data_IF_967273576335
#
_entry.id   IF_967273576335
#
_cell.length_a   1.000
_cell.length_b   1.000
_cell.length_c   1.000
_cell.angle_alpha   90.00
_cell.angle_beta   90.00
_cell.angle_gamma   90.00
#
_symmetry.space_group_name_H-M   'P 1'
#
loop_
_entity.id
_entity.type
_entity.pdbx_description
1 polymer ?
#
# COMPACT_ATOMS: atom_id res chain seq x y z
N UNK A 1 2.98 13.97 -0.89
CA UNK A 1 2.46 12.80 -0.22
C UNK A 1 3.38 12.01 -0.43
N UNK A 2 4.22 11.76 -1.11
CA UNK A 2 5.47 10.56 -1.32
C UNK A 2 6.52 11.52 -1.01
N UNK A 3 6.41 12.65 -0.46
CA UNK A 3 7.81 13.51 -0.61
C UNK A 3 8.64 12.49 0.63
N UNK A 4 8.34 12.10 2.19
CA UNK A 4 8.94 11.27 3.00
C UNK A 4 9.78 10.13 2.63
N UNK A 5 9.46 9.60 1.61
CA UNK A 5 9.04 8.46 0.94
C UNK A 5 10.86 8.24 0.00
N UNK A 6 10.72 9.33 -0.67
CA UNK A 6 12.35 9.58 -1.13
C UNK A 6 13.25 10.60 -0.83
N UNK A 7 12.90 10.85 0.70
CA UNK A 7 13.94 11.96 1.65
C UNK A 7 13.46 13.26 1.62
N UNK A 8 12.70 14.01 1.00
CA UNK A 8 12.03 15.41 0.97
C UNK A 8 11.42 15.41 2.10
N UNK A 9 12.00 16.57 3.35
CA UNK A 9 11.22 16.93 4.31
C UNK A 9 9.71 17.28 4.27
N UNK A 10 9.21 17.85 3.03
CA UNK A 10 7.86 18.26 2.38
C UNK A 10 7.82 18.64 1.20
N UNK A 11 6.49 18.16 0.04
CA UNK A 11 6.39 18.80 -0.91
C UNK A 11 5.60 20.06 -0.57
N UNK A 12 5.97 21.53 -1.38
CA UNK A 12 4.80 22.57 -1.04
C UNK A 12 4.32 22.59 -2.75
N UNK A 13 2.84 22.90 -3.12
CA UNK A 13 2.34 23.55 -3.94
C UNK A 13 1.55 24.98 -3.83
N UNK A 14 1.58 26.01 -4.76
CA UNK A 14 1.01 27.45 -4.30
C UNK A 14 -0.15 26.70 -4.80
N UNK A 15 -1.28 27.84 -3.79
CA UNK A 15 -2.98 27.47 -4.19
C UNK A 15 -3.04 28.74 -5.12
N UNK A 16 -4.01 27.57 -6.25
CA UNK A 16 -5.03 28.07 -7.58
C UNK A 16 -6.28 27.97 -7.89
N UNK A 17 -6.83 28.67 -8.70
CA UNK A 17 -7.95 27.81 -8.88
C UNK A 17 -8.43 26.30 -9.20
N UNK A 18 -7.94 26.06 -9.90
CA UNK A 18 -7.35 24.51 -9.33
C UNK A 18 -7.92 23.24 -8.52
N UNK A 19 -7.06 24.31 -7.15
CA UNK A 19 -7.58 24.10 -5.69
C UNK A 19 -8.97 24.56 -5.20
N UNK A 20 -9.44 25.85 -5.52
CA UNK A 20 -10.61 26.60 -5.30
C UNK A 20 -11.30 25.43 -6.21
N UNK A 21 -11.32 24.93 -7.45
CA UNK A 21 -12.36 24.32 -7.77
C UNK A 21 -12.75 22.93 -7.41
N UNK A 22 -11.43 22.44 -6.75
CA UNK A 22 -11.59 20.80 -5.97
C UNK A 22 -12.31 21.05 -5.09
N UNK A 23 -12.13 22.09 -3.85
CA UNK A 23 -13.20 22.16 -2.98
C UNK A 23 -14.16 22.43 -3.06
N UNK A 24 -15.04 23.31 -3.82
CA UNK A 24 -15.69 23.60 -4.77
C UNK A 24 -16.67 21.75 -4.68
N UNK A 25 -16.04 21.03 -5.49
CA UNK A 25 -16.80 19.44 -5.86
C UNK A 25 -16.52 18.85 -4.59
N UNK A 26 -15.65 19.06 -3.62
CA UNK A 26 -15.63 18.59 -2.30
C UNK A 26 -16.61 18.61 -1.62
N UNK A 27 -17.09 20.17 -1.70
CA UNK A 27 -18.47 20.27 -0.82
C UNK A 27 -18.03 21.29 0.27
N UNK A 28 -16.92 21.96 0.07
CA UNK A 28 -16.71 22.85 0.78
C UNK A 28 -17.28 24.16 0.68
N UNK A 29 -17.86 24.97 1.71
CA UNK A 29 -18.70 26.34 1.51
C UNK A 29 -18.07 27.44 0.85
N UNK A 30 -18.68 28.22 0.03
CA UNK A 30 -18.79 29.45 -0.78
C UNK A 30 -17.44 30.27 0.56
N UNK A 31 -18.13 30.33 1.71
CA UNK A 31 -17.46 30.80 2.96
C UNK A 31 -16.05 31.02 2.84
N UNK A 32 -15.60 29.30 3.21
CA UNK A 32 -14.46 28.57 3.69
C UNK A 32 -13.82 28.98 2.35
N UNK A 33 -13.97 28.27 0.89
CA UNK A 33 -13.48 28.62 -0.55
C UNK A 33 -12.97 30.39 -0.54
N UNK A 34 -13.78 31.49 -0.03
CA UNK A 34 -13.50 32.41 -0.14
C UNK A 34 -12.12 32.83 1.00
N UNK A 35 -12.04 32.50 1.97
CA UNK A 35 -11.38 32.76 3.03
C UNK A 35 -10.30 31.89 2.78
N UNK A 36 -10.04 30.89 2.11
CA UNK A 36 -8.34 30.20 1.77
C UNK A 36 -8.70 31.03 0.38
N UNK A 37 -8.79 31.34 -0.65
CA UNK A 37 -7.93 32.22 -1.60
C UNK A 37 -7.57 33.54 -1.23
N UNK A 38 -8.84 33.77 -0.64
CA UNK A 38 -8.33 35.85 0.45
C UNK A 38 -7.20 35.62 1.60
N UNK A 39 -6.82 34.31 1.92
CA UNK A 39 -5.89 33.92 2.97
C UNK A 39 -4.59 33.27 1.99
N UNK A 40 -4.52 33.02 0.77
CA UNK A 40 -3.78 31.80 0.34
C UNK A 40 -2.78 33.46 -0.41
N UNK A 41 -3.58 34.84 -1.14
CA UNK A 41 -3.39 35.96 -1.61
C UNK A 41 -2.40 37.07 -0.44
N UNK A 42 -3.02 36.91 0.83
CA UNK A 42 -2.68 37.65 1.85
C UNK A 42 -0.96 37.04 2.24
N UNK A 43 -0.81 35.66 2.20
CA UNK A 43 0.02 35.07 2.80
C UNK A 43 1.25 35.08 1.80
N UNK A 44 1.01 35.47 0.11
CA UNK A 44 1.54 35.34 -0.84
C UNK A 44 2.11 33.45 -1.05
N UNK A 45 1.22 32.72 -0.66
CA UNK A 45 0.72 31.36 -1.43
C UNK A 45 0.01 31.18 -2.57
N UNK A 46 -0.58 32.31 -2.77
CA UNK A 46 -1.23 32.53 -4.37
C UNK A 46 -0.58 32.21 -5.33
N UNK A 47 -1.37 31.34 -6.73
CA UNK A 47 -0.07 31.53 -7.57
C UNK A 47 -0.44 32.49 -8.68
N UNK A 48 0.39 33.58 -8.48
CA UNK A 48 0.06 33.85 -10.02
C UNK A 48 1.20 33.87 -11.37
N UNK A 49 0.74 33.67 -12.61
CA UNK A 49 1.73 33.35 -13.90
C UNK A 49 2.20 34.60 -13.49
N UNK A 50 3.42 34.04 -13.46
CA UNK A 50 4.73 35.01 -14.12
C UNK A 50 5.51 35.18 -12.88
N UNK A 51 5.20 34.72 -11.29
CA UNK A 51 5.65 34.61 -10.48
C UNK A 51 6.76 33.17 -10.28
N UNK A 52 7.99 33.86 -10.38
CA UNK A 52 9.68 32.85 -10.21
C UNK A 52 10.02 32.97 -8.74
N UNK A 53 9.49 32.03 -7.76
CA UNK A 53 10.65 32.49 -6.49
C UNK A 53 11.54 32.03 -6.97
N UNK A 54 12.74 32.72 -5.48
CA UNK A 54 14.03 32.31 -5.42
C UNK A 54 14.46 31.22 -5.05
N UNK A 55 14.95 29.69 -5.72
CA UNK A 55 15.09 28.80 -4.99
C UNK A 55 16.63 28.20 -4.61
N UNK A 56 16.99 27.52 -3.71
CA UNK A 56 18.41 26.92 -3.53
C UNK A 56 18.92 26.50 -4.49
N UNK A 57 18.13 25.52 -5.63
CA UNK A 57 17.93 24.64 -7.08
C UNK A 57 16.83 24.76 -7.29
N UNK A 58 17.08 24.59 -8.74
CA UNK A 58 16.23 24.33 -10.08
C UNK A 58 16.15 23.40 -10.54
N UNK A 59 14.80 22.27 -10.80
CA UNK A 59 15.33 21.36 -12.02
C UNK A 59 13.97 21.45 -12.94
N UNK A 60 14.55 21.25 -14.36
CA UNK A 60 13.18 21.29 -14.98
C UNK A 60 12.74 20.04 -16.04
N UNK A 61 11.42 19.54 -15.88
CA UNK A 61 10.99 18.14 -16.62
C UNK A 61 10.73 18.86 -17.57
N UNK A 62 11.09 17.75 -18.98
CA UNK A 62 9.96 18.13 -20.32
C UNK A 62 9.11 17.11 -20.45
N UNK A 63 8.09 17.47 -20.35
CA UNK A 63 6.48 16.93 -19.84
C UNK A 63 6.63 15.74 -21.21
N UNK A 64 6.85 16.30 -22.53
CA UNK A 64 7.35 14.92 -23.20
C UNK A 64 7.87 13.85 -23.32
N UNK A 65 8.48 13.81 -22.47
CA UNK A 65 9.74 13.09 -22.07
C UNK A 65 9.28 11.69 -20.84
N UNK A 66 8.07 12.37 -20.78
CA UNK A 66 7.20 11.26 -19.54
C UNK A 66 6.85 10.12 -20.45
N UNK A 67 6.94 8.98 -19.85
CA UNK A 67 6.75 7.94 -20.13
C UNK A 67 5.66 6.77 -18.99
N UNK A 68 4.88 6.14 -19.70
CA UNK A 68 4.24 5.06 -18.09
C UNK A 68 5.02 4.15 -17.65
N UNK A 69 5.32 4.52 -16.22
CA UNK A 69 6.18 3.73 -15.49
C UNK A 69 5.79 3.34 -14.10
N UNK A 70 6.29 2.60 -13.11
CA UNK A 70 6.59 1.94 -12.38
C UNK A 70 7.45 2.15 -11.21
N UNK A 71 7.40 2.06 -10.00
CA UNK A 71 8.23 2.34 -9.21
C UNK A 71 8.41 0.80 -8.81
N UNK A 72 9.93 0.91 -8.18
CA UNK A 72 10.26 -0.75 -8.01
C UNK A 72 11.53 -1.79 -8.51
N UNK A 73 12.04 -2.66 -7.86
CA UNK A 73 11.05 -3.89 -7.19
C UNK A 73 10.96 -3.57 -5.79
N UNK A 74 11.71 -2.48 -4.79
CA UNK A 74 11.96 -2.59 -3.53
C UNK A 74 11.91 -1.48 -3.34
N UNK A 75 11.94 -0.09 -3.75
CA UNK A 75 11.79 1.33 -3.40
C UNK A 75 10.79 2.15 -3.95
N UNK A 76 10.32 3.27 -3.45
CA UNK A 76 9.29 4.04 -4.11
C UNK A 76 10.18 4.89 -5.00
N UNK A 77 11.24 4.94 -5.14
CA UNK A 77 11.62 6.09 -5.86
C UNK A 77 12.48 5.08 -7.08
N UNK A 78 12.39 3.75 -7.00
CA UNK A 78 13.28 2.95 -7.84
C UNK A 78 12.07 2.98 -9.69
N UNK A 79 12.49 4.22 -9.99
CA UNK A 79 11.49 4.25 -11.48
C UNK A 79 11.77 3.53 -12.61
N UNK A 80 10.81 2.89 -12.75
CA UNK A 80 11.39 1.69 -13.57
C UNK A 80 9.93 1.69 -15.25
N UNK A 81 10.21 2.40 -16.43
CA UNK A 81 9.83 2.28 -17.90
C UNK A 81 8.73 1.18 -18.03
N UNK A 82 7.71 1.07 -18.08
CA UNK A 82 6.92 -0.01 -18.33
C UNK A 82 6.90 -0.96 -19.36
N UNK A 83 8.08 -0.89 -20.15
CA UNK A 83 8.28 -1.59 -21.42
C UNK A 83 9.68 -2.27 -20.48
N UNK A 84 10.61 -1.73 -19.81
CA UNK A 84 11.17 -2.07 -18.78
C UNK A 84 11.00 -3.10 -17.46
N UNK A 85 9.92 -3.26 -17.56
CA UNK A 85 10.09 -4.29 -15.92
C UNK A 85 9.99 -5.38 -16.20
N UNK A 86 9.90 -6.14 -17.35
CA UNK A 86 10.84 -7.28 -17.16
C UNK A 86 11.88 -7.98 -16.91
N UNK A 87 12.80 -6.63 -17.38
CA UNK A 87 14.39 -6.36 -16.95
C UNK A 87 14.71 -6.40 -16.24
N UNK A 88 14.02 -5.40 -15.36
CA UNK A 88 14.31 -4.97 -13.97
C UNK A 88 13.77 -6.03 -13.35
N UNK A 89 12.54 -7.08 -13.35
CA UNK A 89 12.22 -8.05 -12.20
C UNK A 89 13.80 -9.12 -12.47
N UNK A 90 13.96 -9.26 -13.64
CA UNK A 90 15.21 -10.07 -14.15
C UNK A 90 16.60 -9.60 -13.25
N UNK A 91 16.90 -8.39 -13.49
CA UNK A 91 18.26 -7.65 -12.49
C UNK A 91 17.90 -7.84 -10.84
N UNK A 92 17.06 -7.74 -10.41
CA UNK A 92 16.74 -7.82 -8.87
C UNK A 92 16.59 -9.35 -8.45
N UNK A 93 16.04 -10.15 -9.50
CA UNK A 93 16.37 -11.89 -8.95
C UNK A 93 17.64 -12.68 -9.22
N UNK A 94 18.60 -11.44 -10.03
CA UNK A 94 19.92 -12.22 -10.46
C UNK A 94 20.57 -12.06 -9.42
N UNK A 95 20.28 -10.73 -8.71
CA UNK A 95 21.44 -9.85 -7.04
C UNK A 95 21.06 -10.66 -6.26
N UNK A 96 19.65 -10.96 -6.02
CA UNK A 96 19.09 -11.57 -4.67
C UNK A 96 19.87 -12.99 -4.87
N UNK A 97 19.78 -13.83 -5.67
CA UNK A 97 20.38 -15.07 -5.87
C UNK A 97 21.89 -15.38 -5.91
N UNK A 98 22.29 -14.57 -6.09
CA UNK A 98 23.81 -14.16 -6.70
C UNK A 98 24.19 -15.20 -7.19
N UNK A 99 23.47 -15.26 -8.52
CA UNK A 99 23.20 -16.60 -9.99
C UNK A 99 23.72 -17.85 -9.72
N UNK A 100 22.91 -17.96 -8.58
CA UNK A 100 22.96 -19.57 -8.17
C UNK A 100 21.64 -20.43 -8.21
N UNK A 101 20.89 -19.78 -8.94
CA UNK A 101 19.53 -20.31 -8.93
C UNK A 101 19.42 -21.64 -9.57
N UNK A 102 19.59 -22.93 -9.05
CA UNK A 102 19.76 -24.69 -9.78
C UNK A 102 18.04 -25.16 -9.62
N UNK A 103 17.24 -24.62 -8.87
CA UNK A 103 15.45 -24.85 -9.09
C UNK A 103 14.68 -24.43 -10.05
N UNK A 104 13.77 -25.27 -10.54
CA UNK A 104 12.90 -25.10 -11.66
C UNK A 104 12.00 -23.59 -11.71
N UNK A 105 11.91 -23.44 -12.72
CA UNK A 105 11.40 -22.00 -12.59
C UNK A 105 9.87 -21.55 -12.74
N UNK A 106 9.00 -22.98 -11.88
CA UNK A 106 7.51 -22.77 -11.46
C UNK A 106 7.45 -24.24 -11.09
N UNK A 107 6.21 -24.23 -9.77
CA UNK A 107 5.89 -25.13 -8.78
C UNK A 107 4.35 -25.62 -9.78
N UNK A 108 4.05 -26.29 -9.48
CA UNK A 108 1.93 -26.99 -9.70
C UNK A 108 1.72 -27.09 -8.40
N UNK A 109 0.66 -25.96 -8.65
CA UNK A 109 -0.47 -26.69 -7.25
C UNK A 109 -1.98 -26.46 -7.68
N UNK A 110 -2.68 -27.02 -7.21
CA UNK A 110 -4.17 -27.31 -7.65
C UNK A 110 -5.19 -25.70 -6.82
N UNK A 111 -5.82 -25.05 -7.35
CA UNK A 111 -6.72 -24.27 -6.44
C UNK A 111 -8.21 -24.35 -6.92
N UNK A 112 -8.94 -24.61 -6.37
CA UNK A 112 -10.60 -24.42 -6.42
C UNK A 112 -10.66 -26.01 -7.17
N UNK A 113 -9.63 -27.38 -7.68
CA UNK A 113 -9.77 -28.54 -8.27
C UNK A 113 -9.48 -28.16 -9.50
N UNK A 114 -8.54 -26.93 -9.59
CA UNK A 114 -7.93 -26.74 -10.87
C UNK A 114 -6.42 -26.77 -11.03
N UNK A 115 -5.36 -27.49 -11.87
CA UNK A 115 -4.54 -27.36 -11.76
C UNK A 115 -3.66 -26.16 -12.40
N UNK A 116 -2.89 -25.34 -11.34
CA UNK A 116 -2.44 -24.13 -11.70
C UNK A 116 -0.44 -24.69 -11.93
N UNK A 117 0.12 -23.70 -12.50
CA UNK A 117 1.75 -23.13 -12.44
C UNK A 117 1.97 -21.82 -11.60
N UNK A 118 2.32 -21.99 -10.96
CA UNK A 118 3.11 -20.44 -10.44
C UNK A 118 4.68 -20.34 -10.82
N UNK A 119 4.95 -19.46 -11.35
CA UNK A 119 6.62 -19.52 -11.89
C UNK A 119 7.06 -18.11 -11.41
N UNK A 120 8.29 -17.98 -11.26
CA UNK A 120 8.79 -16.97 -10.81
C UNK A 120 8.39 -15.80 -11.48
N UNK A 121 8.07 -14.68 -11.34
CA UNK A 121 7.64 -13.25 -11.39
C UNK A 121 6.50 -13.15 -11.40
N UNK A 122 5.63 -14.30 -11.25
CA UNK A 122 3.84 -14.20 -11.17
C UNK A 122 3.34 -13.21 -9.72
N UNK A 123 2.70 -12.36 -9.90
CA UNK A 123 1.80 -11.21 -9.63
C UNK A 123 0.89 -12.12 -8.58
N UNK A 124 1.07 -12.33 -7.08
CA UNK A 124 0.05 -12.85 -6.17
C UNK A 124 -0.49 -11.75 -5.65
N UNK A 125 -0.59 -10.53 -5.19
CA UNK A 125 -0.93 -9.53 -5.06
C UNK A 125 -1.05 -8.79 -6.01
N UNK A 126 -2.58 -8.06 -6.38
CA UNK A 126 -2.64 -7.14 -7.24
C UNK A 126 -3.31 -5.98 -6.13
N UNK A 127 -3.74 -4.42 -5.72
CA UNK A 127 -4.15 -4.57 -4.96
C UNK A 127 -4.61 -2.64 -4.86
N UNK A 128 -5.45 -1.88 -5.64
CA UNK A 128 -6.18 -0.84 -5.45
C UNK A 128 -6.15 -0.13 -4.06
N UNK A 129 -5.10 0.34 -3.44
CA UNK A 129 -5.08 1.13 -2.47
C UNK A 129 -5.10 2.56 -2.10
N UNK A 130 -5.13 3.40 -1.10
CA UNK A 130 -5.68 3.91 -1.04
C UNK A 130 -4.76 5.89 -1.06
N UNK A 131 -3.71 5.61 -1.00
CA UNK A 131 -2.33 6.58 -0.56
C UNK A 131 -2.66 7.38 -1.82
N UNK A 132 -2.70 7.43 -2.65
CA UNK A 132 -2.55 8.96 -3.71
C UNK A 132 -3.98 9.18 -4.44
N UNK A 133 -4.86 8.08 -4.25
CA UNK A 133 -6.09 7.87 -5.61
C UNK A 133 -7.35 9.14 -5.31
N UNK A 134 -7.38 8.76 -3.67
CA UNK A 134 -8.63 9.76 -3.08
C UNK A 134 -8.88 10.96 -4.15
N UNK A 135 -8.05 11.94 -4.05
CA UNK A 135 -8.14 13.36 -4.54
C UNK A 135 -8.29 13.36 -6.30
N UNK A 136 -8.06 11.92 -6.61
CA UNK A 136 -7.77 12.21 -8.33
C UNK A 136 -9.05 11.24 -9.09
N UNK A 137 -9.97 11.33 -8.90
CA UNK A 137 -11.28 10.45 -9.52
C UNK A 137 -10.77 9.64 -11.08
N UNK A 138 -9.86 10.50 -11.84
CA UNK A 138 -9.89 9.98 -13.21
C UNK A 138 -8.96 9.01 -13.15
N UNK A 139 -7.89 8.54 -12.60
CA UNK A 139 -7.27 7.48 -12.20
C UNK A 139 -7.81 6.33 -11.86
N UNK A 140 -8.82 6.42 -10.72
CA UNK A 140 -9.91 5.76 -10.49
C UNK A 140 -10.90 5.16 -11.56
N UNK A 141 -11.44 6.31 -11.88
CA UNK A 141 -12.40 6.12 -13.23
C UNK A 141 -11.87 5.05 -14.55
N UNK A 142 -10.10 5.66 -14.50
CA UNK A 142 -9.76 4.74 -15.41
C UNK A 142 -9.46 3.29 -15.25
N UNK A 143 -9.16 3.17 -13.80
CA UNK A 143 -9.54 1.61 -13.36
C UNK A 143 -10.61 0.60 -13.68
N UNK A 144 -11.63 1.51 -13.55
CA UNK A 144 -13.15 0.48 -13.60
C UNK A 144 -13.39 0.64 -14.82
N UNK A 145 -12.74 1.60 -15.72
CA UNK A 145 -13.41 1.45 -17.58
C UNK A 145 -12.33 0.33 -17.50
N UNK A 146 -11.33 0.38 -17.58
CA UNK A 146 -10.15 -0.76 -18.38
C UNK A 146 -10.72 -1.92 -17.88
N UNK A 147 -11.33 -2.24 -16.24
CA UNK A 147 -11.88 -3.64 -15.80
C UNK A 147 -13.06 -3.92 -16.71
N UNK A 148 -13.74 -3.17 -16.54
CA UNK A 148 -15.31 -3.00 -17.83
C UNK A 148 -14.77 -3.86 -19.25
N UNK A 149 -14.05 -2.76 -19.61
CA UNK A 149 -13.31 -2.88 -21.40
C UNK A 149 -12.65 -4.72 -21.06
N UNK A 150 -11.86 -5.09 -19.94
CA UNK A 150 -11.24 -6.30 -20.02
C UNK A 150 -12.48 -7.53 -19.60
N UNK A 151 -13.56 -7.49 -18.71
CA UNK A 151 -14.64 -8.06 -19.04
C UNK A 151 -15.20 -8.33 -20.33
N UNK A 152 -15.74 -6.95 -20.72
CA UNK A 152 -16.30 -7.27 -21.87
C UNK A 152 -15.56 -8.09 -23.42
N UNK A 153 -14.78 -7.82 -23.30
CA UNK A 153 -12.89 -9.17 -24.15
C UNK A 153 -12.92 -10.25 -23.34
N UNK A 154 -13.70 -10.61 -22.33
CA UNK A 154 -13.42 -11.78 -22.00
C UNK A 154 -12.53 -12.48 -21.13
N UNK A 155 -11.51 -11.16 -20.55
CA UNK A 155 -10.37 -11.50 -20.02
C UNK A 155 -10.70 -11.68 -17.94
N UNK A 156 -10.12 -12.13 -17.47
CA UNK A 156 -10.43 -12.36 -15.89
C UNK A 156 -8.80 -12.25 -15.45
N UNK A 157 -9.09 -11.97 -14.15
CA UNK A 157 -7.64 -11.85 -13.36
C UNK A 157 -7.01 -13.28 -12.84
N UNK A 158 -5.92 -13.48 -13.13
CA UNK A 158 -5.17 -15.15 -12.79
C UNK A 158 -5.86 -15.54 -11.90
N UNK A 159 -6.24 -16.78 -11.51
CA UNK A 159 -6.50 -17.36 -10.28
C UNK A 159 -5.32 -17.25 -9.03
N UNK A 160 -3.83 -17.35 -9.39
CA UNK A 160 -3.23 -17.10 -8.37
C UNK A 160 -3.07 -15.30 -7.95
N UNK A 161 -3.71 -14.53 -8.15
CA UNK A 161 -3.68 -13.17 -8.07
C UNK A 161 -4.53 -12.61 -6.61
N UNK A 162 -4.15 -12.68 -5.76
CA UNK A 162 -5.24 -12.39 -4.36
C UNK A 162 -5.38 -10.36 -5.07
N UNK A 163 -6.85 -10.48 -5.17
CA UNK A 163 -6.91 -8.70 -5.81
C UNK A 163 -7.70 -8.16 -4.46
N UNK A 164 -7.54 -7.17 -4.46
CA UNK A 164 -8.58 -6.05 -3.41
C UNK A 164 -8.60 -4.57 -3.75
N UNK A 165 -9.66 -4.37 -3.26
CA UNK A 165 -9.96 -2.19 -3.69
C UNK A 165 -10.04 -2.46 -2.06
N UNK A 166 -9.39 -0.91 -2.18
CA UNK A 166 -9.64 -0.24 -0.21
C UNK A 166 -8.99 0.83 -0.63
N UNK A 167 -10.23 1.65 -1.31
CA UNK A 167 -9.81 2.66 -1.58
C UNK A 167 -9.93 4.09 -0.30
N UNK A 168 -9.48 5.27 -0.68
CA UNK A 168 -9.55 6.15 0.60
C UNK A 168 -10.72 7.09 1.07
N UNK A 169 -11.42 6.83 0.74
CA UNK A 169 -12.84 7.45 0.84
C UNK A 169 -13.94 6.74 0.59
N UNK A 170 -15.42 6.25 1.40
CA UNK A 170 -16.55 6.39 0.82
C UNK A 170 -17.05 7.03 -0.53
N UNK A 171 -16.44 7.99 -0.90
CA UNK A 171 -17.09 8.40 -1.76
C UNK A 171 -16.77 8.17 -2.87
N UNK A 172 -15.59 6.98 -3.68
CA UNK A 172 -15.08 6.50 -4.34
C UNK A 172 -16.28 5.49 -4.30
N UNK A 173 -16.53 4.92 -3.63
CA UNK A 173 -17.36 3.51 -4.06
C UNK A 173 -18.52 4.47 -4.49
N UNK A 174 -19.35 5.23 -4.39
CA UNK A 174 -20.19 5.97 -4.41
C UNK A 174 -20.62 6.39 -5.80
N UNK A 175 -19.26 7.26 -6.75
CA UNK A 175 -19.25 7.26 -7.89
C UNK A 175 -18.95 5.87 -8.92
N UNK A 176 -18.35 5.22 -8.28
CA UNK A 176 -18.26 3.62 -8.59
C UNK A 176 -19.33 3.11 -9.31
N UNK A 177 -20.33 3.24 -7.85
CA UNK A 177 -21.61 2.82 -8.44
C UNK A 177 -22.95 3.85 -9.55
N UNK A 178 -22.36 4.94 -9.00
CA UNK A 178 -23.49 5.48 -10.09
C UNK A 178 -22.41 5.42 -11.39
N UNK A 179 -21.01 5.50 -12.01
CA UNK A 179 -20.85 5.16 -13.01
C UNK A 179 -20.71 3.66 -13.91
N UNK A 180 -21.89 2.63 -12.98
CA UNK A 180 -21.60 1.02 -13.00
C UNK A 180 -20.42 0.60 -13.16
N UNK A 181 -19.52 0.87 -12.48
CA UNK A 181 -18.13 0.14 -12.51
C UNK A 181 -17.94 -0.99 -11.51
N UNK A 182 -18.59 -0.76 -10.53
CA UNK A 182 -18.33 -1.19 -9.29
C UNK A 182 -18.31 -3.06 -9.77
N UNK A 183 -19.56 -3.66 -10.22
CA UNK A 183 -19.43 -4.91 -10.82
C UNK A 183 -18.55 -5.41 -11.40
N UNK A 184 -17.76 -4.84 -12.69
CA UNK A 184 -16.72 -5.24 -13.25
C UNK A 184 -15.44 -5.15 -12.92
N UNK A 185 -15.16 -4.11 -11.62
CA UNK A 185 -14.28 -4.69 -10.55
C UNK A 185 -14.57 -5.82 -10.19
N UNK A 186 -15.40 -5.91 -8.93
CA UNK A 186 -15.90 -7.36 -8.50
C UNK A 186 -15.79 -8.87 -9.15
N UNK A 187 -16.23 -8.52 -10.40
CA UNK A 187 -15.70 -9.84 -11.71
C UNK A 187 -14.41 -10.03 -11.40
N UNK A 188 -13.41 -8.90 -11.65
CA UNK A 188 -11.99 -9.37 -11.33
C UNK A 188 -11.39 -9.45 -10.05
N UNK A 189 -12.38 -9.69 -9.38
CA UNK A 189 -12.00 -9.91 -7.81
C UNK A 189 -11.49 -8.97 -6.98
N UNK A 190 -11.86 -7.37 -7.36
CA UNK A 190 -11.42 -5.83 -6.73
C UNK A 190 -12.53 -5.80 -6.10
N UNK A 191 -12.50 -6.70 -5.18
CA UNK A 191 -13.83 -6.23 -3.81
C UNK A 191 -13.58 -5.33 -3.18
N UNK A 192 -14.32 -4.88 -1.93
CA UNK A 192 -14.14 -3.60 -1.30
C UNK A 192 -13.55 -4.72 -0.18
N UNK A 193 -12.91 -4.48 0.49
CA UNK A 193 -12.11 -5.13 1.80
C UNK A 193 -11.85 -4.15 3.08
N UNK A 194 -11.93 -2.68 2.68
CA UNK A 194 -12.00 -1.78 3.79
C UNK A 194 -11.62 0.04 3.32
N UNK A 195 -11.40 0.75 3.92
CA UNK A 195 -10.84 1.94 3.21
C UNK A 195 -9.73 2.19 4.06
N UNK A 196 -9.24 2.82 3.39
CA UNK A 196 -7.88 3.47 3.77
C UNK A 196 -6.38 2.55 3.42
N UNK A 197 -5.39 2.79 4.38
CA UNK A 197 -4.19 1.67 3.94
C UNK A 197 -4.44 0.24 4.52
N UNK A 198 -4.23 -0.58 3.96
CA UNK A 198 -4.48 -2.08 3.42
C UNK A 198 -3.46 -2.42 3.16
N UNK A 199 -2.96 -3.06 1.67
CA UNK A 199 -2.09 -3.35 1.66
C UNK A 199 -0.61 -2.96 1.56
N UNK A 200 -0.61 -1.70 1.40
CA UNK A 200 0.70 -0.77 1.67
C UNK A 200 1.32 -0.47 2.85
N UNK A 201 -0.07 -0.91 4.00
CA UNK A 201 1.08 -1.24 5.50
C UNK A 201 1.14 -2.83 5.95
N UNK A 202 1.00 -3.83 5.06
CA UNK A 202 1.37 -5.02 5.44
C UNK A 202 -0.16 -6.00 5.72
N UNK A 203 -1.55 -5.06 5.48
CA UNK A 203 -2.68 -6.05 5.83
C UNK A 203 -3.56 -6.54 5.23
N UNK A 204 -2.89 -6.89 3.91
CA UNK A 204 -3.31 -8.32 2.75
C UNK A 204 -3.79 -9.60 3.25
N UNK A 205 -3.79 -9.97 4.75
CA UNK A 205 -3.72 -11.06 4.79
C UNK A 205 -2.91 -12.11 4.69
N UNK A 206 -3.28 -13.39 4.87
CA UNK A 206 -2.89 -14.36 4.11
C UNK A 206 -2.75 -14.68 2.75
N UNK A 207 -1.70 -14.91 2.37
CA UNK A 207 -2.35 -15.63 0.40
C UNK A 207 -2.53 -17.03 0.90
N UNK A 208 -3.83 -17.92 -0.07
CA UNK A 208 -4.12 -18.97 -0.28
C UNK A 208 -3.06 -20.18 0.33
N UNK A 209 -3.63 -21.06 0.84
CA UNK A 209 -2.44 -22.17 1.42
C UNK A 209 -1.68 -22.84 0.05
N UNK A 210 -2.49 -22.82 -0.97
CA UNK A 210 -1.97 -23.79 -1.70
C UNK A 210 -0.64 -22.64 -3.06
N UNK A 211 -0.90 -21.54 -2.74
CA UNK A 211 0.10 -20.61 -3.44
C UNK A 211 0.96 -20.14 -2.60
N UNK A 212 1.03 -20.35 -0.74
CA UNK A 212 2.19 -20.17 -0.08
C UNK A 212 3.15 -21.47 -0.38
N UNK A 213 2.41 -22.33 -0.21
CA UNK A 213 3.57 -23.82 -0.26
C UNK A 213 4.18 -23.65 -1.64
N UNK A 214 3.22 -23.71 -2.53
CA UNK A 214 3.94 -23.18 -4.17
C UNK A 214 5.28 -22.83 -4.00
N UNK A 215 5.09 -21.20 -3.53
CA UNK A 215 5.95 -20.24 -3.44
C UNK A 215 7.48 -21.06 -2.39
N UNK A 216 7.14 -21.26 -1.22
CA UNK A 216 7.95 -22.21 -0.32
C UNK A 216 8.32 -23.45 -0.47
N UNK A 217 7.66 -23.89 -1.15
CA UNK A 217 8.74 -25.43 -2.14
C UNK A 217 9.13 -25.15 -3.16
N UNK A 218 8.83 -24.01 -4.29
CA UNK A 218 9.42 -23.52 -5.24
C UNK A 218 10.68 -23.01 -5.15
N UNK A 219 10.90 -22.19 -3.72
CA UNK A 219 11.36 -20.97 -3.92
C UNK A 219 11.25 -19.76 -4.90
N UNK A 220 10.24 -19.45 -4.70
CA UNK A 220 9.58 -18.71 -6.11
C UNK A 220 9.92 -17.26 -5.47
N UNK A 221 10.50 -16.51 -6.74
CA UNK A 221 10.16 -14.83 -6.61
C UNK A 221 9.15 -14.48 -7.04
N UNK A 222 8.72 -14.07 -6.45
CA UNK A 222 6.92 -13.18 -6.81
C UNK A 222 7.04 -12.30 -6.94
N UNK A 223 5.94 -11.73 -6.95
CA UNK A 223 5.65 -9.82 -6.94
C UNK A 223 3.94 -9.64 -6.58
N UNK A 224 4.36 -8.43 -5.96
CA UNK A 224 3.05 -7.67 -5.63
C UNK A 224 3.32 -6.47 -6.57
N UNK A 225 1.84 -5.94 -6.94
CA UNK A 225 1.64 -4.98 -7.63
C UNK A 225 0.19 -3.65 -6.93
N UNK A 226 0.62 -2.86 -6.71
CA UNK A 226 -0.30 -2.19 -5.74
C UNK A 226 -0.57 -0.18 -6.17
N UNK A 227 -1.37 0.40 -5.42
CA UNK A 227 -1.42 1.65 -6.11
C UNK A 227 -1.41 2.48 -4.68
N UNK A 228 0.04 2.15 -4.05
CA UNK A 228 0.29 2.93 -2.95
C UNK A 228 1.12 3.41 -2.77
N UNK A 229 2.11 4.28 -1.94
CA UNK A 229 3.48 4.64 -1.60
C UNK A 229 4.20 4.15 -1.06
N UNK A 230 4.25 2.88 -0.62
CA UNK A 230 5.39 1.79 -0.47
C UNK A 230 5.60 0.47 -0.66
N UNK A 231 6.58 -0.08 -0.87
CA UNK A 231 6.76 -1.19 -1.66
C UNK A 231 8.42 -1.60 -0.75
N UNK A 232 8.48 -1.72 0.03
CA UNK A 232 9.55 -2.30 1.12
C UNK A 232 9.36 -3.30 1.19
N UNK A 233 10.34 -4.15 0.63
CA UNK A 233 10.24 -5.46 0.78
C UNK A 233 10.22 -6.29 2.59
N UNK A 234 9.52 -7.08 2.42
CA UNK A 234 8.75 -7.40 4.01
C UNK A 234 7.47 -7.13 4.30
N UNK A 235 7.17 -5.93 3.70
CA UNK A 235 6.51 -5.13 4.18
C UNK A 235 4.92 -5.45 4.17
N UNK A 236 5.04 -5.27 2.87
CA UNK A 236 3.52 -5.97 1.93
C UNK A 236 3.21 -7.40 1.94
N UNK A 237 4.10 -8.66 2.40
CA UNK A 237 3.86 -9.53 2.73
C UNK A 237 5.40 -10.32 2.63
N UNK A 238 5.31 -11.30 3.63
CA UNK A 238 6.78 -11.78 4.01
C UNK A 238 6.85 -12.72 2.58
N UNK A 239 6.30 -13.64 2.14
CA UNK A 239 6.84 -14.41 0.98
C UNK A 239 7.14 -13.37 -0.39
N UNK A 240 6.50 -12.18 -0.38
CA UNK A 240 6.87 -11.35 -1.54
C UNK A 240 8.18 -10.73 -1.71
N UNK A 241 8.64 -11.27 -2.46
CA UNK A 241 10.06 -10.39 -2.47
C UNK A 241 10.38 -9.16 -3.78
N UNK A 242 9.92 -9.09 -4.86
CA UNK A 242 9.29 -7.68 -5.06
C UNK A 242 8.22 -6.93 -5.59
N UNK A 243 8.30 -5.83 -5.04
CA UNK A 243 7.06 -4.91 -4.79
C UNK A 243 7.33 -3.40 -6.12
N UNK A 244 5.98 -3.55 -6.32
CA UNK A 244 5.98 -2.38 -7.21
C UNK A 244 4.59 -1.72 -7.38
N UNK A 245 5.10 -0.23 -7.01
CA UNK A 245 3.96 0.72 -7.32
C UNK A 245 3.27 1.19 -8.38
N UNK A 246 1.92 0.86 -9.10
CA UNK A 246 1.67 1.32 -10.49
C UNK A 246 0.13 2.10 -9.94
N UNK A 247 0.01 3.02 -10.88
CA UNK A 247 -1.69 3.49 -11.31
C UNK A 247 -2.60 2.45 -11.03
N UNK A 248 -3.95 2.95 -10.12
CA UNK A 248 -4.94 1.78 -10.06
C UNK A 248 -5.32 0.96 -11.51
N UNK A 249 -5.22 1.66 -12.56
CA UNK A 249 -5.37 1.10 -13.88
C UNK A 249 -4.26 -0.24 -14.09
N UNK A 250 -2.70 0.44 -14.34
CA UNK A 250 -2.06 -0.73 -14.08
C UNK A 250 -1.92 -1.87 -13.69
N UNK A 251 -2.63 -1.65 -12.04
CA UNK A 251 -2.91 -2.83 -11.07
C UNK A 251 -3.92 -3.77 -11.74
N UNK A 252 -4.31 -2.79 -12.08
CA UNK A 252 -5.81 -4.18 -12.69
C UNK A 252 -5.39 -4.89 -14.16
N UNK A 253 -4.17 -3.91 -15.29
CA UNK A 253 -3.49 -4.59 -16.19
C UNK A 253 -2.41 -5.80 -15.47
N UNK A 254 -2.18 -5.55 -14.35
CA UNK A 254 -0.93 -6.81 -13.92
C UNK A 254 -2.05 -8.00 -13.10
N UNK A 255 -3.04 -7.80 -12.69
CA UNK A 255 -4.17 -8.75 -11.83
C UNK A 255 -4.36 -9.52 -13.37
N UNK A 256 -5.15 -9.28 -14.25
CA UNK A 256 -4.80 -9.96 -15.83
C UNK A 256 -4.19 -10.62 -15.81
N UNK A 257 -2.97 -10.15 -16.37
CA UNK A 257 -1.22 -10.65 -17.02
C UNK A 257 -0.96 -11.99 -16.10
N UNK A 258 -0.87 -11.45 -14.71
CA UNK A 258 -0.58 -12.29 -13.47
C UNK A 258 1.12 -12.33 -13.64
N UNK A 259 2.14 -11.91 -13.77
CA UNK A 259 3.74 -11.79 -14.44
C UNK A 259 4.27 -10.64 -14.51
N UNK A 260 5.08 -10.59 -13.57
CA UNK A 260 6.11 -9.07 -13.88
C UNK A 260 7.34 -9.25 -14.90
N UNK A 261 7.04 -10.64 -15.50
CA UNK A 261 8.03 -11.06 -17.28
C UNK A 261 7.13 -10.28 -18.19
N UNK A 262 6.34 -10.43 -18.09
CA UNK A 262 5.24 -9.46 -19.57
C UNK A 262 5.90 -8.15 -19.56
N UNK A 263 6.11 -7.39 -21.00
CA UNK A 263 6.22 -6.57 -22.02
C UNK A 263 4.72 -6.12 -21.70
N UNK A 264 3.93 -5.52 -21.00
CA UNK A 264 2.37 -4.60 -21.51
C UNK A 264 2.23 -4.55 -22.71
N UNK A 265 3.54 -3.60 -22.98
CA UNK A 265 3.12 -2.65 -23.92
C UNK A 265 3.35 -3.27 -25.62
N UNK A 266 3.61 -4.72 -25.52
CA UNK A 266 3.80 -5.77 -26.51
C UNK A 266 3.15 -6.92 -26.86
N UNK A 267 2.87 -8.07 -25.46
CA UNK A 267 2.87 -9.12 -25.80
C UNK A 267 1.29 -8.79 -24.85
N UNK A 268 0.57 -10.24 -25.31
CA UNK A 268 -1.31 -9.98 -24.99
C UNK A 268 -1.04 -10.51 -23.54
N UNK A 269 -2.37 -9.71 -22.68
CA UNK A 269 -2.78 -10.21 -21.26
C UNK A 269 -3.12 -11.18 -21.21
N UNK A 270 -4.27 -12.15 -22.19
CA UNK A 270 -4.70 -13.34 -22.33
C UNK A 270 -5.57 -13.36 -23.81
N UNK A 271 -6.57 -14.31 -24.31
CA UNK A 271 -7.33 -14.53 -25.01
C UNK A 271 -8.53 -14.10 -24.62
N UNK A 272 -9.31 -13.60 -25.75
CA UNK A 272 -10.74 -12.93 -25.93
C UNK A 272 -11.47 -13.60 -25.79
N UNK A 273 -13.09 -13.57 -25.55
CA UNK A 273 -14.04 -14.31 -25.57
C UNK A 273 -14.21 -15.01 -27.05
N UNK A 274 -13.28 -14.48 -28.37
CA UNK A 274 -13.36 -14.63 -29.72
C UNK A 274 -12.15 -15.69 -30.24
N UNK A 275 -11.27 -15.98 -28.69
CA UNK A 275 -9.69 -16.78 -29.12
C UNK A 275 -9.31 -15.93 -29.53
N UNK A 276 -9.19 -14.64 -29.52
CA UNK A 276 -7.92 -13.89 -30.14
C UNK A 276 -7.00 -12.99 -28.78
N UNK A 277 -5.82 -12.59 -29.56
CA UNK A 277 -5.19 -12.26 -28.00
C UNK A 277 -5.68 -11.00 -27.89
N UNK A 278 -6.13 -10.35 -26.46
CA UNK A 278 -6.06 -9.06 -26.09
C UNK A 278 -4.66 -7.88 -25.32
N UNK A 279 -4.73 -7.40 -25.68
CA UNK A 279 -3.43 -6.34 -25.87
C UNK A 279 -3.73 -5.32 -24.65
N UNK A 280 -3.34 -4.90 -23.75
CA UNK A 280 -3.32 -3.45 -23.16
C UNK A 280 -4.09 -2.88 -23.48
N UNK A 281 -3.18 -2.48 -24.94
CA UNK A 281 -4.30 -0.91 -25.81
C UNK A 281 -5.58 -1.08 -26.12
N UNK A 282 -5.87 -2.72 -26.33
CA UNK A 282 -7.59 -2.75 -26.91
C UNK A 282 -8.64 -2.56 -25.72
N UNK A 283 -8.05 -2.29 -24.48
CA UNK A 283 -8.46 -2.62 -22.82
C UNK A 283 -8.58 -1.04 -22.66
N UNK A 284 -7.34 -0.17 -22.79
CA UNK A 284 -6.84 0.97 -22.16
C UNK A 284 -8.14 2.06 -22.57
N UNK A 285 -8.70 2.65 -21.78
CA UNK A 285 -10.00 3.92 -21.88
C UNK A 285 -8.93 4.57 -22.76
N UNK A 286 -9.98 5.56 -23.76
CA UNK A 286 -9.70 6.94 -23.81
C UNK A 286 -9.32 8.01 -23.07
N UNK A 287 -8.78 9.54 -22.88
CA UNK A 287 -9.31 10.58 -22.48
C UNK A 287 -10.63 10.71 -22.15
N UNK A 288 -11.76 10.74 -23.48
CA UNK A 288 -12.62 10.98 -23.57
C UNK A 288 -13.28 9.75 -22.71
N UNK A 289 -13.56 8.94 -22.56
CA UNK A 289 -14.38 8.12 -21.79
C UNK A 289 -14.06 8.14 -20.03
N UNK A 290 -12.78 8.39 -19.99
CA UNK A 290 -12.44 8.89 -18.48
C UNK A 290 -13.17 10.19 -18.01
N UNK A 291 -13.04 10.98 -18.99
CA UNK A 291 -13.62 12.45 -18.95
C UNK A 291 -15.29 12.00 -18.69
N UNK A 292 -15.47 11.89 -19.28
CA UNK A 292 -17.05 11.53 -19.47
C UNK A 292 -17.58 10.76 -17.76
N UNK A 293 -16.92 9.95 -17.54
CA UNK A 293 -16.64 9.13 -16.41
C UNK A 293 -16.45 9.87 -14.70
N UNK A 294 -15.94 11.33 -15.09
CA UNK A 294 -15.43 11.87 -14.05
C UNK A 294 -16.19 12.61 -13.77
N UNK A 295 -17.85 12.82 -15.04
CA UNK A 295 -18.97 13.64 -14.55
C UNK A 295 -20.27 13.11 -13.98
N UNK A 296 -19.69 11.60 -13.58
CA UNK A 296 -20.58 10.63 -12.39
C UNK A 296 -19.83 11.75 -10.78
N UNK A 297 -18.98 12.38 -10.84
CA UNK A 297 -18.18 12.82 -9.45
C UNK A 297 -19.23 13.95 -8.96
N UNK A 298 -20.11 13.84 -7.98
CA UNK A 298 -20.45 15.08 -7.89
C UNK A 298 -20.68 15.15 -6.21
N UNK A 299 -20.62 16.58 -6.32
CA UNK A 299 -21.02 17.07 -4.27
C UNK A 299 -21.49 16.62 -3.95
N UNK A 300 -23.09 16.13 -4.17
CA UNK A 300 -23.71 15.54 -3.37
C UNK A 300 -23.34 14.17 -2.51
N UNK A 301 -22.13 13.59 -3.17
CA UNK A 301 -21.33 12.08 -2.35
C UNK A 301 -20.71 12.68 -1.44
N UNK A 302 -20.01 13.81 -1.72
CA UNK A 302 -18.94 14.19 -0.71
C UNK A 302 -19.94 14.56 0.36
N UNK A 303 -21.17 15.04 0.69
CA UNK A 303 -22.10 16.09 1.58
C UNK A 303 -22.55 14.94 2.25
N UNK A 304 -23.24 13.66 1.66
CA UNK A 304 -23.72 12.43 1.71
C UNK A 304 -22.85 11.69 2.92
N UNK A 305 -21.48 11.39 2.27
CA UNK A 305 -20.14 10.69 2.87
C UNK A 305 -19.61 11.43 4.62
N UNK A 306 -19.49 12.76 3.82
CA UNK A 306 -18.57 13.26 5.03
C UNK A 306 -19.89 13.95 6.28
N UNK A 307 -21.21 13.84 6.11
CA UNK A 307 -22.66 14.69 6.72
C UNK A 307 -22.31 13.22 7.98
N UNK A 308 -22.64 12.09 7.51
CA UNK A 308 -22.67 10.85 8.00
C UNK A 308 -21.44 10.34 9.22
N UNK A 309 -19.85 11.20 9.21
CA UNK A 309 -18.25 10.31 9.34
C UNK A 309 -18.74 10.26 10.70
N UNK A 310 -19.37 11.16 11.34
CA UNK A 310 -19.55 10.42 12.88
C UNK A 310 -20.28 9.53 13.38
N UNK A 311 -21.51 9.38 12.62
CA UNK A 311 -22.48 8.47 12.81
C UNK A 311 -22.06 6.76 13.11
N UNK A 312 -21.57 6.80 11.96
CA UNK A 312 -20.41 5.47 11.63
C UNK A 312 -21.67 4.09 11.16
N UNK A 313 -21.58 3.13 11.18
CA UNK A 313 -22.12 2.13 10.61
C UNK A 313 -22.92 1.57 12.19
N UNK A 314 -23.46 0.61 11.84
CA UNK A 314 -24.69 -0.43 12.89
C UNK A 314 -23.68 -1.03 13.67
N UNK A 315 -21.95 -1.07 13.67
CA UNK A 315 -21.33 -1.99 13.95
C UNK A 315 -20.79 -0.93 15.18
N UNK A 316 -20.35 0.16 14.75
CA UNK A 316 -19.55 1.18 15.32
C UNK A 316 -21.06 2.13 16.40
N UNK A 317 -22.34 2.46 15.85
CA UNK A 317 -23.55 2.54 16.77
C UNK A 317 -23.68 1.36 18.37
N UNK A 318 -23.16 0.46 17.79
CA UNK A 318 -23.76 -0.82 18.96
C UNK A 318 -22.34 -1.03 20.04
N UNK A 319 -21.32 -0.01 19.66
CA UNK A 319 -19.98 -0.21 20.81
C UNK A 319 -21.07 0.51 22.02
N UNK A 320 -20.33 0.00 22.99
CA UNK A 320 -20.84 0.46 24.11
C UNK A 320 -19.34 1.03 24.79
N UNK A 321 -20.00 2.09 24.84
CA UNK A 321 -18.78 3.05 25.64
C UNK A 321 -19.28 3.67 27.12
N UNK A 322 -18.56 3.08 28.00
CA UNK A 322 -18.77 3.86 29.35
C UNK A 322 -17.69 5.52 29.62
N UNK A 323 -18.40 6.52 29.52
CA UNK A 323 -17.80 7.74 29.31
C UNK A 323 -17.14 8.12 30.97
N UNK A 324 -16.25 8.59 30.55
CA UNK A 324 -15.18 8.92 31.96
C UNK A 324 -13.96 10.21 31.16
N UNK A 325 -13.84 10.65 32.06
CA UNK A 325 -12.30 11.47 31.99
C UNK A 325 -11.00 10.68 31.39
N UNK A 326 -11.01 9.69 31.91
CA UNK A 326 -9.34 9.05 31.80
C UNK A 326 -9.92 7.55 31.26
N UNK A 327 -9.01 7.11 30.31
CA UNK A 327 -9.33 5.79 29.79
C UNK A 327 -8.89 4.83 31.11
N UNK A 328 -10.13 3.84 30.88
CA UNK A 328 -10.28 2.80 32.28
C UNK A 328 -8.74 1.56 31.29
N UNK A 329 -7.82 1.39 32.05
CA UNK A 329 -7.04 0.41 31.81
C UNK A 329 -7.71 -1.02 32.12
N UNK A 330 -7.56 -1.87 31.37
CA UNK A 330 -7.61 -3.80 31.45
C UNK A 330 -6.31 -4.13 31.43
N UNK A 331 -5.78 -4.51 32.39
CA UNK A 331 -4.79 -5.27 32.90
C UNK A 331 -4.59 -6.55 32.07
N UNK A 332 -5.68 -7.04 31.37
CA UNK A 332 -5.85 -8.23 30.71
C UNK A 332 -5.63 -8.56 29.29
N UNK A 333 -6.10 -7.09 28.74
CA UNK A 333 -6.18 -6.66 27.52
C UNK A 333 -4.80 -7.11 26.88
N UNK A 334 -5.01 -8.09 25.51
CA UNK A 334 -3.67 -8.37 24.71
C UNK A 334 -3.69 -7.25 23.68
N UNK A 335 -4.62 -5.86 23.72
CA UNK A 335 -4.43 -5.24 22.66
C UNK A 335 -3.87 -3.52 23.02
N UNK A 336 -4.65 -3.60 24.49
CA UNK A 336 -4.04 -1.97 24.81
C UNK A 336 -3.44 -2.26 25.94
N UNK A 337 -2.40 -1.90 26.45
CA UNK A 337 -1.52 -1.74 27.76
C UNK A 337 -1.51 -0.44 27.93
N UNK A 338 -1.04 -0.38 29.29
CA UNK A 338 -0.50 1.29 30.25
C UNK A 338 0.66 0.87 29.77
N UNK A 339 1.77 1.63 29.29
CA UNK A 339 2.83 1.98 28.81
C UNK A 339 3.48 2.11 30.19
N UNK A 340 4.93 1.50 30.22
CA UNK A 340 5.72 1.89 31.74
C UNK A 340 6.40 3.30 31.73
N UNK A 341 6.40 3.66 30.66
CA UNK A 341 7.42 5.35 30.49
C UNK A 341 6.69 6.15 30.87
N UNK A 342 5.51 5.82 31.37
CA UNK A 342 4.65 6.93 32.14
C UNK A 342 4.34 7.08 33.23
N UNK A 343 4.67 5.58 34.12
CA UNK A 343 4.46 5.31 35.75
C UNK A 343 5.67 6.30 36.23
N UNK A 344 6.63 6.49 35.99
CA UNK A 344 7.57 7.35 36.29
C UNK A 344 7.42 9.26 35.90
N UNK A 345 6.05 9.20 35.23
CA UNK A 345 6.31 10.77 35.10
C UNK A 345 5.97 11.74 36.23
N UNK A 346 6.55 13.05 36.32
CA UNK A 346 6.03 13.95 37.40
C UNK A 346 5.24 15.34 36.76
N UNK A 347 3.87 16.03 37.42
CA UNK A 347 3.76 16.92 37.06
C UNK A 347 4.69 18.06 36.71
N UNK A 348 5.28 18.39 37.58
CA UNK A 348 6.35 18.93 37.05
C UNK A 348 7.66 17.95 36.08
N UNK A 349 8.67 18.16 35.00
CA UNK A 349 9.46 17.82 34.04
C UNK A 349 10.80 17.86 35.15
N UNK A 350 11.38 16.81 35.15
CA UNK A 350 13.24 16.79 35.27
C UNK A 350 13.61 18.04 34.66
N UNK A 351 14.56 18.90 34.98
CA UNK A 351 15.72 19.74 33.91
C UNK A 351 16.35 18.66 33.27
N UNK A 352 16.66 19.58 32.20
CA UNK A 352 17.01 18.72 31.02
C UNK A 352 18.62 18.52 31.46
N UNK A 353 19.36 17.23 31.43
CA UNK A 353 20.14 16.66 31.78
C UNK A 353 21.68 16.10 30.61
N UNK A 354 22.62 16.60 30.36
CA UNK A 354 23.76 16.14 29.82
C UNK A 354 23.47 14.22 30.11
N UNK A 355 23.64 13.72 29.23
CA UNK A 355 24.20 11.85 28.88
C UNK A 355 25.31 11.65 28.84
N UNK A 356 26.17 11.46 30.14
CA UNK A 356 27.31 10.83 30.40
C UNK A 356 27.26 9.72 30.44
N UNK A 357 28.53 8.83 29.87
CA UNK A 357 28.97 7.81 29.96
C UNK A 357 28.07 6.29 29.28
N UNK A 358 27.14 7.17 28.35
CA UNK A 358 26.58 6.50 27.40
C UNK A 358 27.31 5.36 26.52
N UNK A 359 27.09 3.79 26.31
CA UNK A 359 27.58 3.34 25.77
C UNK A 359 26.40 2.85 24.17
N UNK A 360 27.08 2.38 23.02
CA UNK A 360 26.47 2.50 22.05
C UNK A 360 25.39 1.04 21.97
N UNK A 361 24.18 0.98 22.00
CA UNK A 361 24.02 -0.13 21.72
C UNK A 361 23.76 -0.99 20.52
N UNK A 362 23.52 0.03 19.59
CA UNK A 362 23.29 -0.38 18.44
C UNK A 362 23.81 -0.05 17.22
N UNK A 363 24.74 0.40 16.00
CA UNK A 363 24.85 1.05 15.04
C UNK A 363 23.63 0.47 14.05
N UNK A 364 23.19 1.43 13.43
CA UNK A 364 21.80 1.11 12.44
C UNK A 364 22.71 1.54 11.26
N UNK A 365 22.98 0.95 10.37
CA UNK A 365 23.65 1.64 8.94
C UNK A 365 22.58 2.26 8.23
N UNK A 366 23.20 2.77 6.61
CA UNK A 366 21.75 3.32 5.74
C UNK A 366 21.03 2.07 5.32
N UNK A 367 19.98 3.35 5.40
CA UNK A 367 18.75 2.21 4.71
C UNK A 367 18.02 1.45 5.69
N UNK A 368 18.13 1.80 6.72
CA UNK A 368 17.30 1.13 7.78
C UNK A 368 16.28 1.96 8.21
N UNK A 369 14.81 1.67 8.15
CA UNK A 369 13.48 2.48 8.04
C UNK A 369 13.04 1.73 9.53
N UNK A 370 11.66 2.61 10.04
CA UNK A 370 11.12 2.40 10.34
C UNK A 370 10.35 0.79 10.90
N UNK A 371 10.07 0.08 9.40
CA UNK A 371 9.77 -0.85 8.97
C UNK A 371 10.83 -2.01 9.32
N UNK A 372 12.23 -1.71 9.40
CA UNK A 372 13.01 -2.63 9.53
C UNK A 372 12.74 -2.71 11.66
N UNK A 373 12.54 -1.57 12.22
CA UNK A 373 12.57 -2.09 13.55
C UNK A 373 11.28 -2.38 14.09
N UNK A 374 10.59 -1.72 14.10
CA UNK A 374 8.70 -1.81 14.10
C UNK A 374 8.08 -2.50 13.40
N UNK A 375 7.60 -3.91 13.47
CA UNK A 375 7.29 -4.25 12.21
C UNK A 375 5.16 -3.99 12.47
N UNK A 376 4.74 -4.21 11.03
CA UNK A 376 3.30 -3.90 11.23
C UNK A 376 2.23 -5.54 10.37
N UNK A 377 3.16 -6.43 9.87
CA UNK A 377 2.49 -7.66 9.58
C UNK A 377 2.37 -8.36 10.53
N UNK A 378 2.31 -9.99 9.97
CA UNK A 378 1.19 -10.88 10.43
C UNK A 378 2.52 -11.07 11.89
N UNK A 379 2.22 -11.82 13.23
CA UNK A 379 2.88 -12.45 14.14
C UNK A 379 2.97 -14.05 13.99
N UNK A 380 3.98 -14.20 13.65
CA UNK A 380 4.32 -15.51 13.80
C UNK A 380 4.51 -16.31 15.17
N UNK A 381 3.98 -17.73 15.33
CA UNK A 381 3.40 -18.23 16.33
C UNK A 381 4.56 -19.17 16.78
N UNK A 382 5.49 -18.86 16.54
CA UNK A 382 6.67 -19.34 17.46
C UNK A 382 8.15 -18.34 17.86
N UNK A 383 7.37 -17.02 17.26
CA UNK A 383 8.41 -15.84 17.74
C UNK A 383 7.99 -15.72 19.06
N UNK A 384 8.75 -14.57 19.69
CA UNK A 384 8.40 -13.52 21.09
C UNK A 384 6.88 -13.43 21.22
N UNK A 385 6.77 -12.77 20.45
CA UNK A 385 5.31 -12.02 20.44
C UNK A 385 4.23 -13.24 20.60
N UNK A 386 4.74 -14.04 19.64
CA UNK A 386 3.52 -15.24 19.40
C UNK A 386 3.10 -16.29 20.85
N UNK A 387 4.76 -16.19 21.28
CA UNK A 387 4.49 -16.62 22.69
C UNK A 387 4.00 -16.22 23.54
N UNK A 388 4.14 -14.89 23.67
CA UNK A 388 3.44 -14.49 25.09
C UNK A 388 1.78 -14.21 24.72
N UNK A 389 1.73 -13.58 23.17
CA UNK A 389 -0.11 -14.28 23.11
C UNK A 389 -0.76 -15.46 23.60
N UNK A 390 0.08 -16.69 23.24
CA UNK A 390 -0.72 -17.89 23.67
C UNK A 390 -0.44 -18.05 25.20
N UNK A 391 0.41 -17.49 25.62
CA UNK A 391 0.80 -17.31 27.07
C UNK A 391 0.02 -16.33 28.10
N UNK A 392 -0.59 -16.03 27.23
CA UNK A 392 -2.28 -14.35 27.41
C UNK A 392 -3.54 -15.32 27.26
N UNK A 393 -3.63 -16.81 26.55
CA UNK A 393 -4.59 -17.35 26.29
C UNK A 393 -5.20 -17.21 24.92
N UNK A 394 -4.75 -16.21 23.91
CA UNK A 394 -4.70 -15.95 22.74
C UNK A 394 -4.48 -17.08 22.04
N UNK A 395 -5.53 -17.94 21.20
CA UNK A 395 -4.98 -18.83 19.74
C UNK A 395 -4.39 -18.35 18.74
N UNK A 396 -3.56 -18.87 18.40
CA UNK A 396 -2.31 -18.37 16.93
C UNK A 396 -3.36 -17.56 15.33
N UNK A 397 -4.28 -18.67 15.56
CA UNK A 397 -5.37 -17.55 14.31
C UNK A 397 -5.96 -16.20 15.02
N UNK A 398 -5.80 -16.05 16.39
CA UNK A 398 -6.47 -14.98 16.88
C UNK A 398 -5.61 -13.83 17.12
N UNK A 399 -4.03 -13.89 16.89
CA UNK A 399 -2.99 -13.55 16.69
C UNK A 399 -2.61 -12.37 15.86
N UNK A 400 -3.83 -12.06 14.91
CA UNK A 400 -3.50 -10.80 14.11
C UNK A 400 -2.37 -10.33 13.84
N UNK A 401 -2.16 -8.89 13.62
CA UNK A 401 -0.96 -8.34 13.07
C UNK A 401 -0.58 -7.70 14.32
N UNK A 402 0.64 -7.04 14.38
CA UNK A 402 1.72 -5.96 14.98
C UNK A 402 1.09 -4.52 14.84
N UNK A 403 0.84 -4.50 13.60
CA UNK A 403 -0.15 -3.13 13.51
C UNK A 403 -1.56 -3.09 14.25
N UNK A 404 -2.21 -4.39 14.00
CA UNK A 404 -3.53 -4.51 15.11
C UNK A 404 -3.10 -4.23 16.35
N UNK A 405 -2.01 -4.32 17.24
CA UNK A 405 -1.52 -4.82 18.85
C UNK A 405 -0.47 -3.64 18.60
N UNK A 406 -0.56 -2.15 17.72
CA UNK A 406 0.63 -1.41 18.52
C UNK A 406 0.19 -0.82 19.44
N UNK A 407 -1.27 -0.97 20.16
CA UNK A 407 -1.36 -0.34 21.86
C UNK A 407 -1.17 -1.03 22.85
N UNK A 408 -0.52 -2.38 22.86
CA UNK A 408 0.05 -3.03 23.55
C UNK A 408 1.79 -3.32 23.42
N UNK A 409 2.40 -2.23 24.29
CA UNK A 409 3.74 -2.22 23.92
C UNK A 409 4.28 -3.18 24.35
N UNK A 410 3.76 -4.68 24.99
CA UNK A 410 4.71 -6.20 25.41
C UNK A 410 4.80 -6.54 23.91
N UNK A 411 3.98 -6.80 23.38
CA UNK A 411 3.23 -7.29 22.00
C UNK A 411 4.91 -6.71 20.68
N UNK A 412 4.88 -5.19 20.96
CA UNK A 412 5.81 -4.47 20.37
C UNK A 412 7.09 -4.56 20.39
N UNK A 413 7.77 -4.88 21.95
CA UNK A 413 8.94 -4.96 22.02
C UNK A 413 9.25 -5.79 21.63
N UNK A 414 8.67 -7.13 21.56
CA UNK A 414 8.49 -8.27 21.14
C UNK A 414 9.29 -8.55 19.65
N UNK A 415 8.41 -7.35 19.34
CA UNK A 415 8.31 -7.51 17.53
C UNK A 415 9.66 -6.83 16.62
N UNK A 416 10.41 -6.20 18.11
CA UNK A 416 11.50 -4.94 17.46
C UNK A 416 12.85 -6.07 16.81
N UNK A 417 13.03 -5.85 15.36
CA UNK A 417 13.75 -6.07 14.69
C UNK A 417 13.26 -7.58 14.39
N UNK A 418 12.41 -7.63 14.48
CA UNK A 418 11.58 -8.82 13.72
C UNK A 418 11.13 -9.14 12.11
N UNK A 419 11.81 -7.55 11.47
CA UNK A 419 12.11 -7.54 10.28
C UNK A 419 13.18 -9.07 9.47
N UNK A 420 12.13 -9.85 8.41
CA UNK A 420 13.22 -10.72 7.97
C UNK A 420 14.01 -10.81 7.03
N UNK A 421 14.58 -9.60 6.51
CA UNK A 421 15.64 -8.71 5.68
C UNK A 421 16.53 -8.16 6.25
N UNK A 422 16.53 -8.03 8.02
CA UNK A 422 17.50 -6.91 8.64
C UNK A 422 18.74 -7.97 8.45
N UNK A 423 20.03 -7.87 8.29
CA UNK A 423 21.41 -8.72 8.91
C UNK A 423 22.08 -7.61 9.66
N UNK A 424 22.46 -8.86 10.82
CA UNK A 424 23.05 -8.27 11.89
C UNK A 424 24.53 -9.11 11.86
N UNK A 425 25.90 -8.38 11.55
CA UNK A 425 26.69 -8.62 11.25
C UNK A 425 27.56 -9.42 12.77
N UNK A 426 26.59 -9.19 13.84
CA UNK A 426 27.14 -10.21 14.94
C UNK A 426 26.85 -11.57 14.71
N UNK A 427 26.00 -11.73 13.63
CA UNK A 427 25.54 -12.92 12.99
C UNK A 427 25.70 -13.20 11.66
N UNK A 428 27.32 -13.49 10.74
CA UNK A 428 27.43 -13.19 9.56
C UNK A 428 26.32 -14.46 8.70
N UNK A 429 26.02 -13.85 7.52
CA UNK A 429 25.11 -14.97 6.63
C UNK A 429 23.67 -15.57 7.52
N UNK A 430 23.16 -15.20 8.24
CA UNK A 430 22.06 -14.99 9.19
C UNK A 430 21.36 -13.90 8.53
N UNK A 431 20.08 -14.18 8.09
CA UNK A 431 18.78 -12.95 7.76
C UNK A 431 17.84 -12.81 8.17
N UNK A 432 17.44 -12.00 8.91
CA UNK A 432 16.43 -11.89 10.35
C UNK A 432 16.70 -11.17 11.35
N UNK A 433 15.87 -11.33 12.25
CA UNK A 433 15.78 -10.48 13.92
C UNK A 433 16.62 -11.42 14.82
N UNK A 434 17.95 -11.89 14.52
CA UNK A 434 18.70 -12.25 15.17
C UNK A 434 20.14 -12.17 15.49
N UNK A 435 20.29 -12.00 16.72
CA UNK A 435 21.86 -11.75 17.34
C UNK A 435 22.22 -12.73 17.95
N UNK A 436 23.50 -12.00 18.60
CA UNK A 436 24.31 -13.25 20.06
C UNK A 436 23.78 -12.53 21.29
N UNK A 437 23.80 -13.00 22.39
CA UNK A 437 24.00 -13.05 23.65
C UNK A 437 24.99 -12.22 24.16
N UNK A 438 25.27 -10.82 24.56
CA UNK A 438 27.13 -10.54 24.91
C UNK A 438 27.07 -10.73 26.83
#
# INVERSE_FOLDING_TARGET
NMSPEFGATCGFFPVDDVTLGYMKLSGRSAEQIALVEAYAKAQGMWRNPGDEPVFTSSLALDMSTVEASLAGPKRPQDRVALPNVPQAFKAATELDIGGQKTKADGKTFTLDGQQHELRDGAVVIAAITSCTNTSNPSVMMAAGLLAKNAVKKGLRSKPWVKTSLAPGSKVVTDYFDSAKLTAYLEELGFNLVGYGCTTCIGNSGPLPDPIEQAIKEGDLTVGAVLSGNRNFEGRIHPLVKTNWLASPPLVVAYALAGSMKIDLTKEPLGEGNDGQPVYLKDIWPSSQDIAQAVEEVRTEMFHKEYGEVFDGDANWQAIQVTGSATYQWQEDSTYIRHPPFFSTMKVTPDPVQDIKDARILAILADSVTTDHISPAGNIKRDSPAGRYLSEHGVAPQDFNSYGSRRGNHEVMMRGTFANIRIRNEMVPGVEGGYTRHI
#
